data_IF_490700625744
#
_entry.id   IF_490700625744
#
_cell.length_a   1.000
_cell.length_b   1.000
_cell.length_c   1.000
_cell.angle_alpha   90.00
_cell.angle_beta   90.00
_cell.angle_gamma   90.00
#
_symmetry.space_group_name_H-M   'P 1'
#
loop_
_entity.id
_entity.type
_entity.pdbx_description
1 polymer ?
#
# COMPACT_ATOMS: atom_id res chain seq x y z
N UNK A 1 -21.99 -59.74 1.34
CA UNK A 1 -22.30 -57.95 0.97
C UNK A 1 -21.18 -56.96 0.48
N UNK A 2 -21.64 -56.03 0.13
CA UNK A 2 -20.54 -55.20 -1.26
C UNK A 2 -19.16 -54.94 -0.85
N UNK A 3 -18.59 -55.04 -1.36
CA UNK A 3 -17.39 -53.56 -1.89
C UNK A 3 -16.36 -53.49 -0.95
N UNK A 4 -15.22 -54.38 -1.00
CA UNK A 4 -14.01 -53.22 -2.18
C UNK A 4 -13.15 -52.38 -1.59
N UNK A 5 -11.84 -52.39 -0.88
CA UNK A 5 -10.88 -51.88 -0.94
C UNK A 5 -10.02 -51.59 -1.98
N UNK A 6 -10.43 -50.67 -2.44
CA UNK A 6 -9.07 -49.59 -3.79
C UNK A 6 -8.48 -48.95 -3.09
N UNK A 7 -6.82 -49.45 -3.65
CA UNK A 7 -6.19 -48.69 -3.16
C UNK A 7 -4.96 -47.58 -4.19
N UNK A 8 -4.08 -46.97 -3.77
CA UNK A 8 -3.91 -46.21 -4.83
C UNK A 8 -3.05 -44.48 -4.32
N UNK A 9 -2.03 -44.21 -4.33
CA UNK A 9 -0.96 -43.05 -4.63
C UNK A 9 -1.33 -42.38 -3.93
N UNK A 10 -0.50 -41.42 -3.16
CA UNK A 10 0.39 -40.61 -2.86
C UNK A 10 0.53 -39.64 -4.17
N UNK A 11 0.02 -38.63 -3.63
CA UNK A 11 0.12 -37.01 -4.24
C UNK A 11 1.24 -36.03 -3.73
N UNK A 12 2.30 -35.81 -4.02
CA UNK A 12 2.72 -34.56 -3.68
C UNK A 12 2.63 -33.13 -4.91
N UNK A 13 2.43 -32.63 -4.31
CA UNK A 13 2.36 -31.24 -5.28
C UNK A 13 3.60 -31.19 -5.97
N UNK A 14 2.87 -31.08 -7.71
CA UNK A 14 3.89 -31.01 -8.79
C UNK A 14 4.35 -29.81 -8.81
N UNK A 15 5.78 -28.88 -8.50
CA UNK A 15 6.33 -27.69 -8.83
C UNK A 15 7.01 -28.24 -10.31
N UNK A 16 6.31 -27.39 -11.51
CA UNK A 16 6.60 -27.45 -12.97
C UNK A 16 7.32 -26.26 -12.89
N UNK A 17 8.84 -26.48 -13.10
CA UNK A 17 10.10 -26.27 -13.50
C UNK A 17 10.57 -26.34 -14.79
N UNK A 18 10.35 -25.18 -15.58
CA UNK A 18 9.64 -24.69 -17.06
C UNK A 18 11.66 -24.47 -17.32
N UNK A 19 12.23 -25.63 -17.69
CA UNK A 19 13.41 -25.64 -18.11
C UNK A 19 13.00 -25.20 -19.80
N UNK A 20 14.28 -23.90 -19.59
CA UNK A 20 14.87 -23.16 -20.79
C UNK A 20 15.42 -24.19 -21.68
N UNK A 21 14.72 -24.48 -22.88
CA UNK A 21 15.44 -24.87 -23.84
C UNK A 21 15.36 -23.99 -25.65
N UNK A 22 16.55 -24.07 -26.01
CA UNK A 22 17.75 -23.70 -27.07
C UNK A 22 17.29 -23.87 -28.68
N UNK A 23 16.95 -22.64 -29.39
CA UNK A 23 16.81 -23.18 -30.63
C UNK A 23 16.69 -23.98 -31.78
N UNK A 24 15.39 -23.26 -32.46
CA UNK A 24 15.74 -23.82 -33.89
C UNK A 24 14.96 -22.99 -34.69
N UNK A 25 16.03 -22.74 -35.95
CA UNK A 25 15.66 -21.91 -36.99
C UNK A 25 14.26 -22.02 -37.55
N UNK A 26 13.59 -21.45 -38.69
CA UNK A 26 13.32 -21.40 -39.95
C UNK A 26 12.16 -20.60 -40.74
N UNK A 27 12.26 -19.74 -41.38
CA UNK A 27 11.70 -19.16 -42.83
C UNK A 27 10.19 -18.29 -42.81
N UNK A 28 9.49 -18.06 -42.94
CA UNK A 28 9.76 -16.61 -43.86
C UNK A 28 8.54 -15.49 -44.25
N UNK A 29 8.94 -14.36 -44.87
CA UNK A 29 8.07 -13.18 -44.57
C UNK A 29 6.82 -13.54 -46.11
N UNK A 30 5.95 -12.75 -45.46
CA UNK A 30 5.41 -11.57 -46.72
C UNK A 30 4.64 -10.65 -45.83
N UNK A 31 4.82 -9.06 -45.72
CA UNK A 31 4.56 -7.95 -46.35
C UNK A 31 2.80 -7.81 -45.87
N UNK A 32 2.60 -6.73 -45.14
CA UNK A 32 1.87 -5.74 -45.39
C UNK A 32 1.92 -4.36 -44.69
N UNK A 33 2.04 -3.04 -44.64
CA UNK A 33 1.86 -1.96 -44.58
C UNK A 33 1.60 -1.43 -43.33
N UNK A 34 2.46 -0.47 -42.44
CA UNK A 34 2.02 1.04 -42.47
C UNK A 34 1.80 0.81 -41.18
N UNK A 35 2.30 0.68 -39.91
CA UNK A 35 2.56 2.54 -38.66
C UNK A 35 4.08 2.85 -38.47
N UNK A 36 4.18 4.01 -39.13
CA UNK A 36 5.06 5.03 -39.13
C UNK A 36 5.15 5.41 -37.75
N UNK A 37 6.73 4.98 -37.23
CA UNK A 37 6.87 5.51 -36.12
C UNK A 37 8.91 5.84 -36.26
N UNK A 38 9.20 7.01 -36.86
CA UNK A 38 10.33 7.65 -36.83
C UNK A 38 11.45 6.79 -36.54
N UNK A 39 12.43 6.07 -37.35
CA UNK A 39 14.02 6.18 -37.07
C UNK A 39 14.87 7.78 -36.70
N UNK A 40 14.73 7.96 -35.16
CA UNK A 40 15.92 8.57 -34.73
C UNK A 40 17.44 8.18 -35.46
N UNK A 41 17.52 8.53 -36.09
CA UNK A 41 19.24 9.15 -36.48
C UNK A 41 20.36 9.20 -35.67
N UNK A 42 20.91 8.28 -34.97
CA UNK A 42 22.07 8.80 -33.92
C UNK A 42 23.17 8.73 -34.94
N UNK A 43 23.34 10.48 -35.12
CA UNK A 43 24.46 10.90 -35.46
C UNK A 43 25.58 10.79 -34.94
N UNK A 44 26.19 10.54 -34.71
CA UNK A 44 27.55 9.82 -34.03
C UNK A 44 28.33 11.53 -33.97
N UNK A 45 28.30 12.30 -32.76
CA UNK A 45 29.23 13.38 -32.56
C UNK A 45 30.55 12.95 -31.86
N UNK A 46 31.04 12.24 -32.74
CA UNK A 46 32.57 12.53 -32.03
C UNK A 46 34.23 13.52 -32.28
N UNK A 47 34.08 14.19 -31.59
CA UNK A 47 34.96 15.22 -31.81
C UNK A 47 34.79 16.37 -30.50
N UNK A 48 35.35 16.02 -29.19
CA UNK A 48 36.12 17.06 -28.62
C UNK A 48 36.97 15.85 -27.33
N UNK A 49 37.88 15.51 -27.56
CA UNK A 49 38.87 15.39 -26.65
C UNK A 49 40.16 16.00 -27.01
N UNK A 50 40.59 16.69 -26.24
CA UNK A 50 41.88 15.74 -25.18
C UNK A 50 42.26 16.95 -24.35
N UNK A 51 41.61 18.36 -23.75
CA UNK A 51 41.94 19.05 -22.94
C UNK A 51 41.03 18.92 -21.29
N UNK A 52 40.14 17.76 -21.43
CA UNK A 52 39.05 17.82 -20.02
C UNK A 52 39.53 16.76 -19.52
N UNK A 53 40.50 16.18 -19.58
CA UNK A 53 40.73 15.05 -18.38
C UNK A 53 41.01 15.62 -16.91
N UNK A 54 41.78 16.43 -17.53
CA UNK A 54 42.59 17.20 -16.03
C UNK A 54 41.55 18.01 -14.99
N UNK A 55 40.70 18.73 -15.94
CA UNK A 55 39.71 19.55 -14.95
C UNK A 55 38.74 18.76 -15.01
N UNK A 56 38.63 17.50 -15.65
CA UNK A 56 37.48 16.32 -15.73
C UNK A 56 38.14 15.55 -13.97
N UNK A 57 38.87 15.26 -13.31
CA UNK A 57 39.49 14.64 -12.59
C UNK A 57 39.54 15.63 -11.05
N UNK A 58 39.95 16.77 -10.89
CA UNK A 58 39.46 18.05 -9.95
C UNK A 58 38.30 18.55 -9.95
N UNK A 59 37.48 18.74 -11.05
CA UNK A 59 36.20 19.15 -10.89
C UNK A 59 35.05 17.63 -10.84
N UNK A 60 35.51 16.72 -10.77
CA UNK A 60 35.03 15.41 -10.55
C UNK A 60 35.19 15.06 -8.91
N UNK A 61 36.03 15.45 -8.30
CA UNK A 61 36.07 15.08 -6.79
C UNK A 61 34.91 15.13 -6.53
N UNK A 62 33.57 16.63 -6.47
CA UNK A 62 32.43 16.10 -5.76
C UNK A 62 31.33 17.10 -6.85
N UNK A 63 30.88 16.12 -7.88
CA UNK A 63 30.47 16.27 -8.63
C UNK A 63 28.41 16.72 -7.65
N UNK A 64 28.27 16.63 -6.60
CA UNK A 64 27.55 16.79 -5.89
C UNK A 64 27.14 18.51 -5.16
N UNK A 65 28.65 19.25 -4.92
CA UNK A 65 28.60 20.72 -4.77
C UNK A 65 28.20 21.41 -5.96
N UNK A 66 28.10 21.14 -7.36
CA UNK A 66 27.36 21.95 -8.22
C UNK A 66 25.98 22.03 -8.21
N UNK A 67 25.68 20.56 -8.16
CA UNK A 67 24.16 19.94 -7.91
C UNK A 67 23.48 20.51 -6.77
N UNK A 68 24.07 20.33 -5.83
CA UNK A 68 23.76 21.62 -4.91
C UNK A 68 23.24 22.98 -4.21
N UNK A 69 24.05 23.76 -5.35
CA UNK A 69 24.15 24.96 -5.66
C UNK A 69 22.76 25.05 -6.74
N UNK A 70 23.11 24.32 -7.76
CA UNK A 70 21.79 24.42 -8.65
C UNK A 70 20.33 24.33 -8.25
N UNK A 71 20.18 23.59 -7.32
CA UNK A 71 19.02 23.47 -6.79
C UNK A 71 18.79 23.32 -5.23
N UNK A 72 19.11 24.55 -4.88
CA UNK A 72 19.46 25.06 -3.24
C UNK A 72 18.06 25.74 -3.00
N UNK A 73 17.92 26.26 -4.05
CA UNK A 73 16.05 27.13 -3.65
C UNK A 73 15.39 26.17 -3.86
N UNK A 74 15.53 24.59 -4.88
CA UNK A 74 13.89 23.77 -4.45
C UNK A 74 14.29 23.05 -3.70
N UNK A 75 15.47 22.61 -2.98
CA UNK A 75 15.71 21.97 -1.35
C UNK A 75 15.51 22.41 -0.44
N UNK A 76 15.23 24.20 -0.23
CA UNK A 76 14.60 24.98 1.00
C UNK A 76 12.94 25.49 0.67
N UNK A 77 12.75 25.03 -0.24
CA UNK A 77 11.12 24.33 -0.54
C UNK A 77 10.24 23.39 -0.02
N UNK A 78 11.16 22.71 0.72
CA UNK A 78 11.17 21.79 1.30
C UNK A 78 10.79 19.91 0.87
N UNK A 79 10.14 19.08 0.99
CA UNK A 79 10.27 17.53 0.47
C UNK A 79 9.38 17.38 -0.46
N UNK A 80 8.09 17.88 -0.27
CA UNK A 80 7.19 17.44 -1.10
C UNK A 80 6.31 18.72 -2.26
N UNK A 81 6.52 19.33 -1.87
CA UNK A 81 6.47 20.60 -2.72
C UNK A 81 6.08 22.03 -1.97
N UNK A 82 5.77 22.95 -2.71
CA UNK A 82 5.13 24.22 -2.00
C UNK A 82 3.75 24.42 -2.00
N UNK A 83 2.97 25.27 -1.01
CA UNK A 83 2.25 26.01 -1.61
C UNK A 83 1.63 27.18 -2.06
N UNK A 84 1.02 27.50 -3.35
CA UNK A 84 1.34 28.20 -3.91
C UNK A 84 0.36 28.73 -4.58
N UNK A 85 -0.17 30.48 -4.13
CA UNK A 85 -1.80 30.59 -4.63
C UNK A 85 -2.93 29.69 -4.99
N UNK A 86 -2.77 29.04 -3.46
CA UNK A 86 -4.47 27.96 -3.47
C UNK A 86 -4.15 26.48 -4.40
N UNK A 87 -2.69 26.49 -4.84
CA UNK A 87 -2.36 25.11 -5.48
C UNK A 87 -1.08 24.67 -5.14
N UNK A 88 -1.10 23.17 -4.68
CA UNK A 88 -0.22 22.76 -4.75
C UNK A 88 1.05 22.62 -6.06
N UNK A 89 2.25 23.17 -5.71
CA UNK A 89 3.07 22.92 -6.80
C UNK A 89 4.14 21.68 -6.33
N UNK A 90 4.51 20.84 -7.16
CA UNK A 90 5.69 20.04 -7.29
C UNK A 90 7.16 20.54 -7.46
N UNK A 91 7.98 19.93 -6.72
CA UNK A 91 9.36 20.09 -6.73
C UNK A 91 9.72 20.35 -8.33
N UNK A 92 10.88 20.96 -8.89
CA UNK A 92 10.98 21.06 -9.98
C UNK A 92 11.87 19.26 -9.94
N UNK A 93 12.80 19.24 -9.12
CA UNK A 93 13.37 18.21 -8.78
C UNK A 93 12.61 16.51 -8.32
N UNK A 94 13.31 15.40 -9.20
CA UNK A 94 12.37 14.48 -8.81
C UNK A 94 12.85 13.48 -7.48
N UNK A 95 11.99 13.37 -6.51
CA UNK A 95 12.57 12.73 -5.52
C UNK A 95 13.97 11.19 -5.21
N UNK A 96 13.91 11.12 -6.01
CA UNK A 96 14.97 10.02 -6.86
C UNK A 96 16.09 10.74 -6.59
N UNK A 97 16.31 11.62 -7.77
CA UNK A 97 16.97 13.00 -7.27
C UNK A 97 17.76 13.79 -6.43
N UNK A 98 16.69 13.46 -5.39
CA UNK A 98 17.18 13.97 -4.34
C UNK A 98 17.73 13.24 -3.31
N UNK A 99 17.16 12.20 -3.45
CA UNK A 99 17.72 11.17 -2.31
C UNK A 99 19.20 10.62 -3.13
N UNK A 100 19.54 10.67 -4.48
CA UNK A 100 21.08 10.38 -4.95
C UNK A 100 21.69 11.81 -4.32
N UNK A 101 21.49 12.58 -4.25
CA UNK A 101 21.92 13.80 -3.78
C UNK A 101 22.83 13.37 -2.46
N UNK A 102 21.18 13.63 -1.41
CA UNK A 102 21.54 12.81 -0.23
C UNK A 102 22.18 11.95 -0.06
N UNK A 103 22.57 11.16 -0.39
CA UNK A 103 23.39 9.57 -0.54
C UNK A 103 24.77 10.37 -1.00
N UNK A 104 25.40 11.07 -1.57
CA UNK A 104 26.14 11.47 -2.22
C UNK A 104 26.98 11.83 -1.05
N UNK A 105 26.03 13.43 -0.68
CA UNK A 105 26.42 14.55 0.28
C UNK A 105 27.14 13.14 1.69
N UNK A 106 25.93 12.52 2.01
CA UNK A 106 26.67 11.89 3.74
C UNK A 106 27.09 10.84 3.12
N UNK A 107 27.67 10.27 1.77
CA UNK A 107 29.22 9.24 1.82
C UNK A 107 30.14 10.62 1.86
N UNK A 108 30.02 11.23 1.27
CA UNK A 108 31.67 12.65 1.67
C UNK A 108 31.45 12.83 2.89
N UNK A 109 30.64 12.54 4.34
CA UNK A 109 30.78 13.21 5.89
C UNK A 109 30.09 14.13 5.88
N UNK A 110 29.35 14.91 5.22
CA UNK A 110 28.41 16.20 5.06
C UNK A 110 27.47 16.29 5.80
N UNK A 111 26.70 17.31 6.43
CA UNK A 111 25.48 16.84 6.84
C UNK A 111 24.37 17.30 6.10
N UNK A 112 23.25 17.22 6.18
CA UNK A 112 22.02 16.87 5.13
C UNK A 112 20.40 18.24 6.50
N UNK A 113 20.88 19.18 5.62
CA UNK A 113 19.71 20.28 6.49
C UNK A 113 18.06 20.30 5.94
N UNK A 114 18.04 19.93 5.04
CA UNK A 114 17.19 20.31 4.05
C UNK A 114 15.59 19.26 4.05
N UNK A 115 15.70 18.26 4.73
CA UNK A 115 15.22 17.38 5.54
C UNK A 115 14.51 17.53 6.95
N UNK A 116 13.20 17.56 6.94
CA UNK A 116 12.20 17.56 8.37
C UNK A 116 12.89 16.40 9.01
N UNK A 117 13.00 16.39 10.31
CA UNK A 117 12.88 14.81 11.27
C UNK A 117 11.94 14.29 10.50
N UNK A 118 12.30 13.03 11.19
CA UNK A 118 11.55 11.33 11.00
C UNK A 118 10.09 11.69 12.26
N UNK A 119 8.78 11.80 11.63
CA UNK A 119 8.21 11.86 13.51
C UNK A 119 7.59 10.47 13.76
N UNK A 120 7.45 10.39 15.03
CA UNK A 120 7.44 9.12 15.69
C UNK A 120 6.09 8.32 15.12
N UNK A 121 5.92 7.69 14.95
CA UNK A 121 5.21 6.52 14.64
C UNK A 121 3.73 6.54 15.56
N UNK A 122 2.57 6.33 15.44
CA UNK A 122 1.38 5.99 16.26
C UNK A 122 1.35 4.63 16.48
N UNK A 123 1.77 4.55 17.97
CA UNK A 123 1.32 3.11 18.18
C UNK A 123 0.13 2.30 18.71
N UNK A 124 -1.28 3.01 18.20
CA UNK A 124 -2.57 2.53 19.15
C UNK A 124 -3.10 0.97 18.13
N UNK A 125 -3.92 0.55 19.25
CA UNK A 125 -4.43 -1.13 18.43
C UNK A 125 -5.76 -0.66 18.43
N UNK A 126 -6.67 -0.91 17.32
CA UNK A 126 -7.95 -0.68 16.97
C UNK A 126 -8.99 -1.45 17.82
N UNK A 127 -8.21 -2.74 17.88
CA UNK A 127 -9.37 -3.97 18.78
C UNK A 127 -10.25 -4.37 17.62
N UNK A 128 -10.94 -5.52 17.60
CA UNK A 128 -11.63 -6.01 16.61
C UNK A 128 -13.00 -5.65 17.52
N UNK A 129 -14.09 -5.20 16.17
CA UNK A 129 -15.49 -4.50 16.45
C UNK A 129 -16.49 -5.81 17.45
N UNK A 130 -16.14 -6.79 17.26
CA UNK A 130 -17.16 -8.28 17.74
C UNK A 130 -16.41 -8.31 19.31
N UNK A 131 -15.40 -7.91 19.90
CA UNK A 131 -14.93 -8.10 21.45
C UNK A 131 -15.19 -6.87 21.96
N UNK A 132 -15.24 -5.41 21.18
CA UNK A 132 -15.79 -4.78 22.22
C UNK A 132 -17.48 -5.26 22.77
N UNK A 133 -17.85 -5.17 21.63
CA UNK A 133 -19.78 -5.77 21.66
C UNK A 133 -19.88 -6.40 22.52
N UNK A 134 -19.30 -8.02 22.31
CA UNK A 134 -18.96 -8.92 23.02
C UNK A 134 -19.42 -8.46 24.68
N UNK A 135 -18.25 -7.23 25.20
CA UNK A 135 -18.67 -7.34 26.76
C UNK A 135 -19.72 -6.60 27.47
N UNK A 136 -20.40 -5.51 26.20
CA UNK A 136 -21.34 -4.93 26.53
C UNK A 136 -22.79 -5.52 26.05
N UNK A 137 -22.72 -6.79 25.29
CA UNK A 137 -23.45 -8.25 25.26
C UNK A 137 -23.70 -8.54 26.20
N UNK A 138 -22.57 -9.26 26.99
CA UNK A 138 -22.84 -9.99 28.37
C UNK A 138 -23.36 -8.92 30.14
N UNK A 139 -22.69 -8.08 29.91
CA UNK A 139 -23.43 -6.92 31.08
C UNK A 139 -25.07 -6.41 30.73
N UNK A 140 -25.72 -6.43 28.84
CA UNK A 140 -26.80 -5.84 28.88
C UNK A 140 -27.43 -7.72 29.43
N UNK A 141 -26.69 -8.90 29.37
CA UNK A 141 -27.50 -10.11 29.60
C UNK A 141 -27.77 -10.10 30.93
N UNK A 142 -26.99 -10.08 31.54
CA UNK A 142 -26.78 -9.82 33.60
C UNK A 142 -27.97 -8.61 33.80
N UNK A 143 -27.44 -7.60 33.12
CA UNK A 143 -29.50 -6.99 33.76
C UNK A 143 -30.43 -6.87 33.30
N UNK A 144 -30.45 -8.07 32.01
CA UNK A 144 -31.72 -8.27 31.67
C UNK A 144 -32.20 -10.07 32.49
N UNK A 145 -31.32 -10.53 33.30
CA UNK A 145 -31.58 -11.51 34.17
C UNK A 145 -32.50 -11.13 34.95
N UNK A 146 -31.45 -9.78 35.64
CA UNK A 146 -32.19 -9.35 37.01
C UNK A 146 -33.60 -9.20 36.51
N UNK A 147 -33.98 -8.58 35.54
CA UNK A 147 -35.26 -8.02 35.42
C UNK A 147 -36.64 -9.45 35.36
N UNK A 148 -35.94 -10.61 34.95
CA UNK A 148 -36.81 -11.32 34.27
C UNK A 148 -38.01 -11.81 35.52
N UNK A 149 -37.75 -12.03 36.97
CA UNK A 149 -38.68 -12.00 37.54
C UNK A 149 -39.68 -11.13 37.19
N UNK A 150 -39.48 -9.82 37.40
CA UNK A 150 -40.98 -8.69 37.21
C UNK A 150 -41.51 -8.94 35.97
N UNK A 151 -40.29 -9.45 35.00
CA UNK A 151 -41.15 -9.26 33.57
C UNK A 151 -42.40 -11.21 33.67
N UNK A 152 -41.59 -11.59 34.04
CA UNK A 152 -42.66 -12.72 34.57
C UNK A 152 -44.21 -13.22 35.28
N UNK A 153 -43.71 -11.65 36.29
CA UNK A 153 -45.13 -11.59 37.09
C UNK A 153 -45.79 -10.80 36.20
N UNK A 154 -45.58 -9.34 35.28
CA UNK A 154 -46.13 -8.88 34.95
C UNK A 154 -46.89 -9.42 33.44
N UNK A 155 -46.37 -10.35 33.01
CA UNK A 155 -46.58 -11.23 31.75
C UNK A 155 -47.86 -12.48 32.35
N UNK A 156 -47.54 -12.66 33.58
CA UNK A 156 -48.43 -13.65 34.33
C UNK A 156 -49.88 -12.58 34.38
N UNK A 157 -49.44 -11.63 34.92
CA UNK A 157 -50.66 -10.82 35.37
C UNK A 157 -51.70 -10.05 34.22
N UNK A 158 -50.99 -9.99 33.16
CA UNK A 158 -51.67 -9.56 31.30
C UNK A 158 -52.48 -10.82 31.05
N UNK A 159 -51.51 -12.13 30.98
CA UNK A 159 -52.63 -13.08 30.62
C UNK A 159 -53.95 -13.66 31.46
N UNK A 160 -53.88 -13.38 33.03
CA UNK A 160 -54.74 -13.66 33.83
C UNK A 160 -56.12 -12.49 33.98
N UNK A 161 -55.41 -11.08 33.65
CA UNK A 161 -56.80 -9.98 33.36
C UNK A 161 -57.42 -10.00 32.05
N UNK A 162 -56.65 -10.52 31.07
CA UNK A 162 -57.04 -10.81 29.51
C UNK A 162 -58.25 -11.92 29.98
N UNK A 163 -57.61 -12.37 30.78
CA UNK A 163 -58.97 -14.20 30.64
C UNK A 163 -60.40 -13.79 32.04
N UNK A 164 -59.75 -13.39 32.63
CA UNK A 164 -61.39 -12.52 33.62
C UNK A 164 -61.99 -11.68 32.85
N UNK A 165 -61.58 -10.79 31.61
CA UNK A 165 -62.04 -10.10 30.70
C UNK A 165 -63.03 -10.96 29.56
N UNK A 166 -62.59 -12.09 29.10
CA UNK A 166 -63.21 -12.96 28.40
C UNK A 166 -64.30 -13.57 29.08
N UNK A 167 -63.99 -13.94 30.53
CA UNK A 167 -64.86 -14.57 31.01
C UNK A 167 -66.21 -13.37 31.10
N UNK A 168 -65.78 -12.59 31.66
CA UNK A 168 -66.65 -10.91 32.28
C UNK A 168 -67.74 -10.96 30.50
N UNK A 169 -67.31 -11.00 29.88
CA UNK A 169 -68.10 -10.72 28.60
C UNK A 169 -68.70 -11.91 27.93
N UNK A 170 -68.21 -12.99 28.33
CA UNK A 170 -69.36 -14.28 28.00
C UNK A 170 -70.65 -14.88 28.95
N UNK A 171 -70.54 -13.91 30.29
CA UNK A 171 -71.70 -14.09 31.64
C UNK A 171 -72.92 -12.85 31.19
N UNK A 172 -72.58 -11.84 30.13
CA UNK A 172 -73.35 -10.54 29.77
C UNK A 172 -73.83 -10.67 28.80
#
# INVERSE_FOLDING_TARGET
>A
MRLASCGLCNKQPKWRSRKICFCEKREEEPLNRNILRKRVCCYAMAGKGVGSMAKAVAEYQYPWREKLVKYKDELAKGVWGYWDLGAWKPLSISARQRARLRKEVLLAGEDWPYDPERKEMKTRRKGHKCDRISAEKRENTAKLMEKMPQMLLDYKKRRWQKKMKEEDKGKL
#
